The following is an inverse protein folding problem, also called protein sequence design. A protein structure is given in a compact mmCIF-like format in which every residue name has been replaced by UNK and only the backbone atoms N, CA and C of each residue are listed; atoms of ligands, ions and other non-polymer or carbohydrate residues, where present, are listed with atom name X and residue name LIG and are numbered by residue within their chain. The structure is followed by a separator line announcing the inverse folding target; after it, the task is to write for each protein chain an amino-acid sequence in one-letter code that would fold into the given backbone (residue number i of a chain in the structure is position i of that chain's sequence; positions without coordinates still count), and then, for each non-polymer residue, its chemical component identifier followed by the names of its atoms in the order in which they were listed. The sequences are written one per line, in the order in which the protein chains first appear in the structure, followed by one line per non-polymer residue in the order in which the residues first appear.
data_IF_198156502552
#
_entry.id   IF_198156502552
#
_cell.length_a   1.000
_cell.length_b   1.000
_cell.length_c   1.000
_cell.angle_alpha   90.00
_cell.angle_beta   90.00
_cell.angle_gamma   90.00
#
_symmetry.space_group_name_H-M   'P 1'
#
loop_
_entity.id
_entity.type
_entity.pdbx_description
1 polymer ?
#
# COMPACT_ATOMS: atom_id res chain seq x y z
N UNK A 1 -5.47 2.36 -23.77
CA UNK A 1 -6.75 2.81 -22.42
C UNK A 1 -5.35 1.69 -21.26
N UNK A 2 -5.30 2.80 -20.74
CA UNK A 2 -3.96 2.30 -19.42
C UNK A 2 -4.77 2.23 -18.48
N UNK A 3 -5.20 1.59 -17.48
CA UNK A 3 -5.27 1.01 -15.47
C UNK A 3 -6.21 2.76 -14.91
N UNK A 4 -4.42 3.68 -15.27
CA UNK A 4 -4.53 4.21 -14.53
C UNK A 4 -5.24 5.38 -15.23
N UNK A 5 -5.65 5.67 -16.56
CA UNK A 5 -6.37 6.63 -17.37
C UNK A 5 -7.88 6.35 -17.06
N UNK A 6 -8.29 4.90 -16.78
CA UNK A 6 -9.31 4.43 -16.50
C UNK A 6 -10.07 4.86 -15.22
N UNK A 7 -9.30 4.77 -14.04
CA UNK A 7 -8.80 4.97 -12.79
C UNK A 7 -9.00 6.70 -12.50
N UNK A 8 -8.68 7.58 -13.95
CA UNK A 8 -8.64 8.80 -13.59
C UNK A 8 -7.79 9.57 -12.55
N UNK A 9 -6.79 8.86 -12.08
CA UNK A 9 -5.92 8.91 -11.42
C UNK A 9 -4.79 10.17 -11.85
N UNK A 10 -4.28 11.83 -11.41
CA UNK A 10 -3.56 12.58 -11.50
C UNK A 10 -2.22 12.28 -11.31
N UNK A 11 -1.18 13.02 -12.28
CA UNK A 11 0.04 12.28 -11.95
C UNK A 11 0.94 12.69 -10.71
N UNK A 12 -0.09 13.98 -10.14
CA UNK A 12 0.36 14.32 -8.88
C UNK A 12 -0.21 13.60 -7.98
N UNK A 13 -1.40 13.12 -7.85
CA UNK A 13 -1.81 12.45 -7.26
C UNK A 13 -0.93 10.89 -6.77
N UNK A 14 -0.12 10.19 -8.43
CA UNK A 14 0.74 9.26 -8.22
C UNK A 14 1.87 9.61 -7.45
N UNK A 15 2.90 10.69 -7.40
CA UNK A 15 4.02 11.34 -6.55
C UNK A 15 3.41 11.21 -5.47
N UNK A 16 2.12 12.14 -5.39
CA UNK A 16 2.47 12.36 -3.41
C UNK A 16 1.93 10.92 -3.08
N UNK A 17 1.62 9.67 -3.41
CA UNK A 17 1.26 8.14 -3.00
C UNK A 17 2.47 7.96 -2.58
N UNK A 18 3.20 7.97 -3.65
CA UNK A 18 4.44 7.32 -4.06
C UNK A 18 5.78 8.17 -2.94
N UNK A 19 5.85 8.97 -2.62
CA UNK A 19 6.35 10.11 -1.82
C UNK A 19 6.14 10.01 -0.44
N UNK A 20 4.64 9.59 -0.41
CA UNK A 20 4.16 9.46 0.79
C UNK A 20 4.54 8.35 1.94
N UNK A 21 4.10 7.29 0.78
CA UNK A 21 4.44 5.46 0.95
C UNK A 21 5.72 5.67 1.53
N UNK A 22 7.18 6.28 0.66
CA UNK A 22 8.04 6.29 1.03
C UNK A 22 8.81 6.54 2.29
N UNK A 23 8.13 7.72 2.90
CA UNK A 23 8.33 7.60 4.45
C UNK A 23 8.26 6.94 5.19
N UNK A 24 6.99 5.46 5.21
CA UNK A 24 6.69 4.38 5.89
C UNK A 24 7.60 2.95 5.41
N UNK A 25 7.81 3.43 4.71
CA UNK A 25 9.38 2.34 4.23
C UNK A 25 10.59 2.88 5.13
N UNK A 26 11.07 3.73 4.99
CA UNK A 26 12.02 4.54 5.67
C UNK A 26 11.76 4.59 6.79
N UNK A 27 10.74 4.78 7.63
CA UNK A 27 10.77 4.41 8.85
C UNK A 27 10.72 2.92 9.40
N UNK A 28 10.02 1.84 8.74
CA UNK A 28 9.75 0.68 8.73
C UNK A 28 11.43 0.00 9.10
N UNK A 29 12.37 0.82 8.14
CA UNK A 29 13.85 0.15 7.89
C UNK A 29 14.47 0.42 8.67
N UNK A 30 14.28 2.23 8.93
CA UNK A 30 15.16 2.37 10.49
C UNK A 30 14.67 1.55 11.56
N UNK A 31 13.57 1.29 11.95
CA UNK A 31 13.32 0.29 13.04
C UNK A 31 13.43 -1.09 13.03
N UNK A 32 13.66 -1.67 12.09
CA UNK A 32 13.93 -3.17 12.22
C UNK A 32 14.91 -3.45 11.05
N UNK A 33 15.65 -3.03 10.54
CA UNK A 33 17.13 -2.90 10.18
C UNK A 33 17.93 -2.47 10.76
N UNK A 34 18.13 -2.28 12.18
CA UNK A 34 19.52 -1.54 12.97
C UNK A 34 20.60 -1.54 12.67
N UNK A 35 21.09 -2.70 11.70
CA UNK A 35 22.58 -3.36 11.30
C UNK A 35 22.90 -2.23 9.98
N UNK A 36 21.85 -1.44 9.01
CA UNK A 36 21.85 -0.66 8.41
C UNK A 36 22.21 0.59 8.89
N UNK A 37 21.89 1.18 9.80
CA UNK A 37 21.89 2.21 11.08
C UNK A 37 23.24 2.81 10.73
N UNK A 38 24.12 1.33 11.14
CA UNK A 38 25.44 1.60 11.84
C UNK A 38 26.70 1.75 10.60
N UNK A 39 26.14 1.46 9.72
CA UNK A 39 26.55 2.04 8.22
C UNK A 39 26.71 3.45 7.81
N UNK A 40 25.49 3.73 8.41
CA UNK A 40 25.09 5.20 8.30
C UNK A 40 25.99 6.32 8.82
N UNK A 41 26.87 7.45 8.01
CA UNK A 41 27.31 8.02 8.57
C UNK A 41 26.89 8.97 9.29
N UNK A 42 27.67 9.84 10.31
CA UNK A 42 26.37 11.30 10.96
C UNK A 42 26.51 12.22 9.88
N UNK A 43 27.35 12.36 8.65
CA UNK A 43 26.83 13.56 7.93
C UNK A 43 26.53 12.69 6.67
N UNK A 44 25.05 12.51 6.86
CA UNK A 44 23.78 12.46 5.91
C UNK A 44 23.38 12.85 4.57
N UNK A 45 24.29 14.31 4.26
CA UNK A 45 24.28 14.84 3.10
C UNK A 45 25.42 14.34 1.75
N UNK A 46 25.81 13.24 2.54
CA UNK A 46 27.16 12.73 1.73
C UNK A 46 26.94 11.18 1.76
N UNK A 47 25.93 10.72 2.81
CA UNK A 47 26.42 9.38 3.13
C UNK A 47 25.75 8.41 1.93
N UNK A 48 26.75 7.92 1.00
CA UNK A 48 25.76 6.47 0.12
C UNK A 48 24.95 5.81 0.76
N UNK A 49 25.46 5.16 1.89
CA UNK A 49 24.16 3.95 2.70
C UNK A 49 23.26 4.70 2.65
N UNK A 50 22.98 6.27 3.45
CA UNK A 50 21.94 6.80 3.28
C UNK A 50 20.73 6.93 1.82
N UNK A 51 21.70 7.34 1.17
CA UNK A 51 21.27 7.11 -0.19
C UNK A 51 20.55 5.75 -0.78
N UNK A 52 21.28 5.25 -0.87
CA UNK A 52 20.82 3.44 -1.02
C UNK A 52 19.84 2.86 -0.07
N UNK A 53 19.50 3.34 1.00
CA UNK A 53 18.44 3.20 1.86
C UNK A 53 17.01 3.53 1.59
N UNK A 54 17.10 5.11 1.31
CA UNK A 54 16.32 5.69 0.55
C UNK A 54 15.90 5.18 -0.99
N UNK A 55 16.54 5.33 -1.81
CA UNK A 55 16.26 4.02 -2.88
C UNK A 55 15.64 3.00 -2.86
N UNK A 56 16.17 2.24 -1.91
CA UNK A 56 15.26 1.21 -1.68
C UNK A 56 14.18 0.94 -1.11
N UNK A 57 13.89 2.05 -0.13
CA UNK A 57 12.43 2.68 0.14
C UNK A 57 11.54 2.98 -0.60
N UNK A 58 12.16 3.66 -1.71
CA UNK A 58 11.28 4.54 -2.89
C UNK A 58 10.80 3.52 -3.36
N UNK A 59 11.98 1.98 -4.27
CA UNK A 59 11.31 1.26 -4.93
C UNK A 59 10.29 0.10 -4.57
N UNK A 60 10.23 0.14 -2.90
CA UNK A 60 9.22 -0.78 -1.95
C UNK A 60 7.89 -0.02 -1.95
N UNK A 61 8.04 1.36 -2.17
CA UNK A 61 7.08 2.29 -2.15
C UNK A 61 5.84 2.05 -3.25
N UNK A 62 6.97 2.06 -4.57
CA UNK A 62 6.63 2.00 -6.03
C UNK A 62 5.86 0.55 -6.00
N UNK A 63 6.27 -0.42 -6.16
CA UNK A 63 6.09 -1.67 -5.57
C UNK A 63 4.54 -1.81 -4.78
N UNK A 64 4.56 -1.12 -4.10
CA UNK A 64 3.27 -0.83 -2.94
C UNK A 64 2.49 -0.65 -3.89
N UNK A 65 2.63 0.53 -3.94
CA UNK A 65 1.68 1.65 -5.01
C UNK A 65 1.27 0.53 -6.10
N UNK A 66 1.97 -0.27 -7.07
CA UNK A 66 1.45 -0.99 -7.96
C UNK A 66 0.26 -2.11 -7.62
N UNK A 67 0.25 -2.65 -6.40
CA UNK A 67 0.03 -3.50 -5.59
C UNK A 67 -1.71 -2.63 -5.18
N UNK A 68 -1.81 -1.61 -4.75
CA UNK A 68 -2.59 -0.94 -4.33
C UNK A 68 -3.36 -0.56 -5.85
N UNK A 69 -2.77 -0.44 -7.03
CA UNK A 69 -3.57 -0.62 -7.99
C UNK A 69 -4.44 -1.38 -8.35
N UNK A 70 -3.37 -2.84 -8.37
CA UNK A 70 -4.07 -3.77 -8.82
C UNK A 70 -5.04 -4.40 -7.65
N UNK A 71 -5.01 -3.98 -6.49
CA UNK A 71 -6.34 -3.92 -5.61
C UNK A 71 -7.46 -3.30 -5.63
N UNK A 72 -7.37 -2.25 -5.98
CA UNK A 72 -8.35 -1.04 -6.58
C UNK A 72 -8.95 -1.76 -7.97
N UNK A 73 -8.32 -2.28 -8.30
CA UNK A 73 -9.20 -3.06 -9.88
C UNK A 73 -9.54 -4.33 -9.20
N UNK A 74 -9.32 -5.10 -8.44
CA UNK A 74 -9.86 -6.10 -8.52
C UNK A 74 -11.26 -6.12 -7.42
N UNK A 75 -11.42 -4.70 -6.18
CA UNK A 75 -12.00 -4.62 -5.51
C UNK A 75 -13.13 -3.93 -6.81
N UNK A 76 -13.06 -3.00 -7.98
CA UNK A 76 -14.21 -2.57 -9.24
C UNK A 76 -14.37 -3.90 -9.62
N UNK A 77 -13.94 -4.94 -9.97
CA UNK A 77 -13.93 -5.55 -10.30
C UNK A 77 -15.36 -6.80 -10.20
N UNK A 78 -15.22 -6.92 -8.49
CA UNK A 78 -16.09 -7.40 -7.31
C UNK A 78 -17.15 -6.62 -6.86
N UNK A 79 -17.24 -5.17 -7.09
CA UNK A 79 -18.25 -4.23 -7.01
C UNK A 79 -19.76 -4.58 -7.39
N UNK A 80 -20.43 -5.07 -6.96
CA UNK A 80 -22.01 -5.03 -6.92
C UNK A 80 -22.25 -3.50 -7.79
N UNK A 81 -22.74 -3.85 -8.50
CA UNK A 81 -23.52 -3.41 -10.03
C UNK A 81 -24.53 -2.16 -9.48
N UNK A 82 -24.72 -1.84 -8.47
CA UNK A 82 -25.74 -1.12 -7.44
C UNK A 82 -24.90 -0.31 -7.33
N UNK A 83 -23.61 -0.46 -6.25
CA UNK A 83 -22.26 0.49 -5.66
C UNK A 83 -21.84 1.12 -7.28
N UNK A 84 -21.92 0.44 -8.35
CA UNK A 84 -21.28 0.67 -9.12
C UNK A 84 -21.34 1.86 -10.13
N UNK A 85 -23.05 1.53 -9.62
CA UNK A 85 -23.76 3.40 -10.18
C UNK A 85 -23.10 4.75 -9.23
N UNK A 86 -22.61 4.14 -8.19
CA UNK A 86 -22.03 5.16 -6.59
C UNK A 86 -20.72 5.90 -7.25
N UNK A 87 -19.98 4.37 -8.03
CA UNK A 87 -18.93 4.98 -8.37
C UNK A 87 -18.53 5.11 -9.83
N UNK A 88 -19.46 4.58 -10.83
CA UNK A 88 -19.07 5.44 -12.03
C UNK A 88 -18.73 6.87 -11.89
N UNK A 89 -19.58 7.57 -10.97
CA UNK A 89 -19.59 9.04 -11.31
C UNK A 89 -18.01 8.92 -10.82
N UNK A 90 -17.53 8.66 -9.43
CA UNK A 90 -15.97 8.82 -9.40
C UNK A 90 -14.83 7.26 -9.00
N UNK A 91 -14.68 7.11 -10.11
CA UNK A 91 -13.51 6.05 -10.11
C UNK A 91 -12.46 5.81 -9.40
N UNK A 92 -11.95 7.15 -8.82
CA UNK A 92 -10.61 7.89 -8.34
C UNK A 92 -11.13 7.34 -6.91
N UNK A 93 -12.12 7.71 -6.45
CA UNK A 93 -12.34 7.48 -5.15
C UNK A 93 -12.72 6.25 -4.27
N UNK A 94 -12.75 4.96 -5.15
CA UNK A 94 -11.98 3.63 -5.12
C UNK A 94 -10.89 3.29 -5.14
N UNK A 95 -9.81 4.20 -5.46
CA UNK A 95 -8.58 4.25 -5.65
C UNK A 95 -7.77 4.95 -4.29
N UNK A 96 -8.10 5.76 -3.98
CA UNK A 96 -7.87 6.51 -2.37
C UNK A 96 -8.51 5.99 -1.58
N UNK A 97 -9.49 5.53 -1.40
CA UNK A 97 -10.34 4.52 -0.23
C UNK A 97 -8.95 3.59 -0.13
N UNK A 98 -8.61 2.84 -1.67
CA UNK A 98 -7.50 1.60 -1.01
C UNK A 98 -6.40 2.08 -0.59
N UNK A 99 -5.59 3.38 -1.26
CA UNK A 99 -4.41 4.02 -0.23
C UNK A 99 -4.35 4.40 0.69
N UNK A 100 -5.48 5.17 1.29
CA UNK A 100 -6.05 5.02 2.89
C UNK A 100 -5.86 4.05 3.67
N UNK A 101 -6.67 3.23 3.37
CA UNK A 101 -6.55 1.72 4.23
C UNK A 101 -4.94 1.17 4.19
N UNK A 102 -4.39 1.04 2.85
CA UNK A 102 -2.98 0.87 2.52
C UNK A 102 -2.44 1.41 3.64
N UNK A 103 -2.32 2.84 3.62
CA UNK A 103 -1.71 3.56 4.72
C UNK A 103 -2.16 3.05 6.15
N UNK A 104 -2.94 2.68 6.31
CA UNK A 104 -3.36 2.53 7.71
C UNK A 104 -2.57 0.79 7.91
N UNK A 105 -2.24 -0.22 6.74
CA UNK A 105 -2.03 -1.86 7.19
C UNK A 105 -0.36 -1.50 6.87
N UNK A 106 -0.28 -0.41 6.61
CA UNK A 106 1.32 -0.51 7.01
C UNK A 106 1.90 0.21 8.30
N UNK A 107 0.74 0.90 8.93
CA UNK A 107 1.02 1.46 10.11
C UNK A 107 0.75 0.06 11.03
N UNK A 108 -0.42 -0.51 11.22
CA UNK A 108 -0.54 -1.88 11.99
C UNK A 108 0.29 -2.72 11.76
N UNK A 109 1.21 -2.74 10.31
CA UNK A 109 1.82 -3.78 10.32
C UNK A 109 2.98 -3.69 10.99
N UNK A 110 3.80 -2.68 11.18
CA UNK A 110 4.94 -1.56 11.94
C UNK A 110 4.85 -1.87 13.38
N UNK A 111 3.45 -1.01 13.61
CA UNK A 111 2.96 -1.62 15.13
C UNK A 111 3.06 -2.81 15.55
N UNK A 112 2.20 -3.67 14.89
CA UNK A 112 2.52 -5.24 15.70
C UNK A 112 3.39 -5.82 15.21
N UNK A 113 4.42 -5.55 14.43
CA UNK A 113 5.91 -6.07 13.61
C UNK A 113 6.69 -5.45 15.15
N UNK A 114 6.73 -4.10 15.77
CA UNK A 114 7.71 -3.18 16.53
C UNK A 114 7.51 -3.94 18.07
N UNK A 115 5.88 -5.01 18.61
CA UNK A 115 5.15 -4.88 19.63
C UNK A 115 5.98 -6.62 19.80
N UNK A 116 6.01 -7.14 18.48
CA UNK A 116 6.50 -9.20 18.71
C UNK A 116 8.14 -8.82 18.22
N UNK A 117 8.96 -7.54 18.58
CA UNK A 117 10.11 -7.56 18.14
C UNK A 117 10.35 -8.16 17.13
N UNK A 118 10.02 -8.32 15.88
CA UNK A 118 10.49 -8.98 14.46
C UNK A 118 11.09 -8.22 13.75
N UNK A 119 11.84 -9.15 13.06
CA UNK A 119 13.17 -8.55 11.67
C UNK A 119 11.61 -7.88 10.39
N UNK A 120 12.58 -7.06 9.81
CA UNK A 120 12.26 -5.81 8.71
C UNK A 120 11.03 -7.44 7.75
N UNK A 121 11.59 -9.02 7.27
CA UNK A 121 10.84 -9.19 6.81
C UNK A 121 9.62 -10.02 7.06
N UNK A 122 9.34 -9.81 8.17
CA UNK A 122 8.43 -9.79 9.14
C UNK A 122 7.14 -9.02 8.70
N UNK A 123 7.43 -7.94 8.73
CA UNK A 123 6.89 -6.12 8.69
C UNK A 123 6.26 -6.73 6.95
N UNK A 124 7.34 -6.91 6.24
CA UNK A 124 6.75 -7.06 4.70
C UNK A 124 5.81 -7.77 4.89
N UNK A 125 5.95 -9.21 5.33
CA UNK A 125 4.92 -10.30 5.65
C UNK A 125 3.65 -9.97 6.16
N UNK A 126 3.71 -9.31 7.13
CA UNK A 126 2.21 -8.24 7.88
C UNK A 126 1.37 -7.74 6.93
N UNK A 127 2.03 -6.57 6.33
CA UNK A 127 1.70 -6.07 5.39
C UNK A 127 1.17 -6.79 4.17
N UNK A 128 1.86 -7.37 3.37
CA UNK A 128 1.01 -8.29 2.62
C UNK A 128 -0.36 -9.08 2.28
N UNK A 129 0.19 -9.74 4.43
CA UNK A 129 -0.99 -10.41 4.73
C UNK A 129 -2.64 -9.45 4.86
N UNK A 130 -2.02 -8.12 5.31
CA UNK A 130 -3.53 -7.44 5.32
C UNK A 130 -4.29 -7.24 4.01
N UNK A 131 -3.14 -7.13 3.15
CA UNK A 131 -4.00 -6.79 1.79
C UNK A 131 -4.90 -8.04 1.25
N UNK A 132 -4.11 -9.14 1.51
CA UNK A 132 -4.53 -10.30 1.06
C UNK A 132 -5.86 -10.78 1.83
N UNK A 133 -5.74 -10.20 2.90
CA UNK A 133 -7.39 -10.46 3.96
C UNK A 133 -8.21 -9.17 3.44
N UNK A 134 -7.92 -8.46 3.23
CA UNK A 134 -9.23 -7.94 2.63
C UNK A 134 -9.26 -7.80 1.14
N UNK A 135 -8.47 -8.35 0.23
CA UNK A 135 -9.08 -9.39 -1.33
C UNK A 135 -10.04 -9.83 -0.78
N UNK A 136 -9.42 -10.73 -0.12
CA UNK A 136 -10.33 -12.44 0.17
C UNK A 136 -11.70 -11.77 0.65
N UNK A 137 -11.63 -10.93 1.64
CA UNK A 137 -13.06 -10.38 2.37
C UNK A 137 -13.91 -10.06 1.52
N UNK A 138 -13.39 -9.03 0.42
CA UNK A 138 -14.48 -8.31 -0.73
C UNK A 138 -14.33 -9.69 -1.80
N UNK A 139 -13.89 -10.31 -1.86
CA UNK A 139 -14.36 -11.70 -2.64
C UNK A 139 -15.48 -12.44 -2.02
N UNK A 140 -15.37 -13.21 -0.35
CA UNK A 140 -16.05 -13.80 0.02
C UNK A 140 -17.33 -12.50 0.01
N UNK A 141 -17.39 -11.48 -0.06
CA UNK A 141 -18.18 -10.82 0.57
C UNK A 141 -19.37 -10.49 -0.95
N UNK A 142 -18.70 -10.71 -1.71
CA UNK A 142 -19.63 -10.46 -3.08
C UNK A 142 -20.02 -12.01 -3.43
N UNK A 143 -19.34 -12.98 -3.37
CA UNK A 143 -19.96 -14.13 -3.24
C UNK A 143 -20.93 -14.61 -2.45
N UNK A 144 -21.09 -14.49 -1.67
CA UNK A 144 -22.08 -14.71 -0.17
C UNK A 144 -22.88 -13.69 -0.25
N UNK A 145 -22.70 -12.25 -0.51
CA UNK A 145 -24.11 -11.30 -0.21
C UNK A 145 -24.90 -11.12 -1.76
N UNK A 146 -24.37 -11.55 -2.88
CA UNK A 146 -24.84 -10.75 -4.44
C UNK A 146 -25.98 -12.57 -4.29
N UNK A 147 -26.37 -13.49 -3.07
CA UNK A 147 -27.18 -14.20 -3.67
C UNK A 147 -28.17 -13.76 -2.87
N UNK A 148 -28.83 -12.14 -3.04
CA UNK A 148 -30.17 -11.49 -2.77
C UNK A 148 -30.86 -10.94 -4.00
N UNK A 149 -31.54 -11.41 -4.06
CA UNK A 149 -32.84 -11.12 -5.52
C UNK A 149 -32.74 -11.86 -6.45
N UNK A 150 -33.21 -12.87 -6.69
CA UNK A 150 -34.12 -13.72 -7.29
C UNK A 150 -35.10 -13.19 -6.66
#
# INVERSE_FOLDING_TARGET
MSLIEDLKINKRTVFLAIAGQTYYFLIAFFLFKQDFLLLIDENYFFDKNFYYVMGISFVMSFIWFFMNICVSTVLLLFTDHRRSTKYLGNPSGIFINSMICSIGYLTFAMLINFLLDYDFKHFISFSFSFIAVRIVWSMIKSLFFNKSFV
#
